data_IF_478603527123
#
_entry.id   IF_478603527123
#
_cell.length_a   1.000
_cell.length_b   1.000
_cell.length_c   1.000
_cell.angle_alpha   90.00
_cell.angle_beta   90.00
_cell.angle_gamma   90.00
#
_symmetry.space_group_name_H-M   'P 1'
#
loop_
_entity.id
_entity.type
_entity.pdbx_description
1 polymer ?
#
# COMPACT_ATOMS: atom_id res chain seq x y z
N UNK A 1 -25.23 -13.91 -1.19
CA UNK A 1 -24.75 -13.68 0.29
C UNK A 1 -23.79 -12.67 0.70
N UNK A 2 -24.05 -12.25 1.98
CA UNK A 2 -23.17 -11.05 2.37
C UNK A 2 -21.88 -11.41 2.85
N UNK A 3 -20.59 -11.00 1.90
CA UNK A 3 -19.54 -11.47 2.19
C UNK A 3 -19.22 -10.33 3.90
N UNK A 4 -19.06 -11.49 4.96
CA UNK A 4 -18.16 -10.27 5.99
C UNK A 4 -16.98 -10.17 5.80
N UNK A 5 -16.84 -8.62 5.77
CA UNK A 5 -15.27 -8.50 6.00
C UNK A 5 -14.79 -9.15 6.74
N UNK A 6 -13.45 -9.87 6.73
CA UNK A 6 -12.91 -10.53 7.58
C UNK A 6 -11.79 -9.52 8.20
N UNK A 7 -12.10 -9.30 9.29
CA UNK A 7 -10.81 -8.22 10.33
C UNK A 7 -9.86 -8.36 10.40
N UNK A 8 -8.54 -7.71 9.84
CA UNK A 8 -7.47 -8.26 9.72
C UNK A 8 -6.81 -8.15 11.62
N UNK A 9 -6.15 -9.71 11.31
CA UNK A 9 -5.59 -9.79 13.08
C UNK A 9 -4.12 -8.84 13.23
N UNK A 10 -3.94 -8.40 11.81
CA UNK A 10 -2.59 -7.34 11.92
C UNK A 10 -3.50 -5.73 12.41
N UNK A 11 -2.59 -5.18 13.62
CA UNK A 11 -3.45 -3.53 13.81
C UNK A 11 -2.29 -3.08 13.13
N UNK A 12 -1.07 -3.17 12.58
CA UNK A 12 -0.18 -2.48 11.83
C UNK A 12 -1.00 -2.23 10.43
N UNK A 13 -1.61 -3.21 10.24
CA UNK A 13 -2.53 -2.87 8.58
C UNK A 13 -4.08 -2.32 8.72
N UNK A 14 -4.68 -2.95 10.15
CA UNK A 14 -5.75 -1.73 10.09
C UNK A 14 -5.28 -0.35 10.48
N UNK A 15 -4.87 -0.17 10.70
CA UNK A 15 -3.87 1.48 10.97
C UNK A 15 -3.58 2.11 9.90
N UNK A 16 -2.72 1.52 8.70
CA UNK A 16 -2.51 1.91 7.40
C UNK A 16 -3.73 1.62 6.83
N UNK A 17 -4.79 0.67 6.44
CA UNK A 17 -5.87 0.74 5.88
C UNK A 17 -6.84 1.91 6.33
N UNK A 18 -6.83 2.05 7.73
CA UNK A 18 -7.70 3.51 8.34
C UNK A 18 -7.51 4.65 7.85
N UNK A 19 -6.20 5.01 8.14
CA UNK A 19 -5.36 6.26 7.80
C UNK A 19 -4.86 6.91 6.41
N UNK A 20 -5.12 5.81 5.43
CA UNK A 20 -4.31 5.91 4.07
C UNK A 20 -5.08 5.53 3.48
N UNK A 21 -5.07 5.61 2.02
CA UNK A 21 -5.62 5.48 0.90
C UNK A 21 -3.96 4.76 -0.14
N UNK A 22 -4.38 3.50 -0.14
CA UNK A 22 -3.05 2.55 -0.93
C UNK A 22 -3.68 3.00 -2.55
N UNK A 23 -1.99 2.77 -3.33
CA UNK A 23 -2.13 2.92 -4.73
C UNK A 23 -1.03 2.46 -5.50
N UNK A 24 -1.26 1.20 -6.44
CA UNK A 24 -0.42 0.56 -6.71
C UNK A 24 0.06 0.44 -8.16
N UNK A 25 0.60 1.27 -9.06
CA UNK A 25 1.13 1.06 -10.31
C UNK A 25 1.96 -0.07 -10.91
N UNK A 26 1.87 -1.15 -11.54
CA UNK A 26 2.81 -2.01 -11.82
C UNK A 26 3.34 -1.28 -13.31
N UNK A 27 4.97 -1.92 -13.34
CA UNK A 27 5.80 -1.54 -14.44
C UNK A 27 5.69 0.39 -15.20
N UNK A 28 6.27 0.97 -14.14
CA UNK A 28 5.27 2.54 -14.53
C UNK A 28 5.99 3.05 -15.45
N UNK A 29 7.34 2.59 -16.25
CA UNK A 29 7.23 3.12 -17.13
C UNK A 29 6.95 2.93 -18.40
N UNK A 30 6.11 1.64 -18.45
CA UNK A 30 4.84 1.48 -19.71
C UNK A 30 3.73 1.35 -19.60
N UNK A 31 3.33 1.78 -18.18
CA UNK A 31 1.44 1.97 -18.15
C UNK A 31 2.02 3.52 -17.25
N UNK A 32 0.78 3.79 -18.12
CA UNK A 32 -0.04 5.35 -17.95
C UNK A 32 -0.73 5.23 -16.79
N UNK A 33 -0.89 6.75 -16.28
CA UNK A 33 -1.64 6.87 -14.70
C UNK A 33 -3.01 5.16 -14.87
N UNK A 34 -3.30 5.63 -15.24
CA UNK A 34 -4.94 4.70 -15.99
C UNK A 34 -4.68 3.24 -15.37
N UNK A 35 -3.76 3.07 -15.27
CA UNK A 35 -3.45 1.44 -14.79
C UNK A 35 -3.44 1.35 -13.46
N UNK A 36 -3.25 2.65 -12.82
CA UNK A 36 -3.19 2.45 -10.75
C UNK A 36 -4.18 1.95 -10.36
N UNK A 37 -3.76 0.93 -9.90
CA UNK A 37 -5.06 0.22 -8.74
C UNK A 37 -5.24 0.34 -7.47
N UNK A 38 -5.86 0.64 -6.77
CA UNK A 38 -6.69 0.69 -5.04
C UNK A 38 -6.00 -0.58 -4.76
N UNK A 39 -5.28 -0.54 -3.11
CA UNK A 39 -5.27 -2.15 -2.61
C UNK A 39 -5.46 -1.64 -1.10
N UNK A 40 -5.31 -2.61 -0.34
CA UNK A 40 -5.19 -2.98 0.99
C UNK A 40 -3.96 -3.17 1.79
N UNK A 41 -3.83 -2.97 2.54
CA UNK A 41 -2.35 -2.73 3.38
C UNK A 41 -2.32 -4.44 3.63
N UNK A 42 -3.23 -5.17 3.64
CA UNK A 42 -3.00 -6.68 3.45
C UNK A 42 -2.66 -7.74 2.79
N UNK A 43 -3.45 -7.00 1.28
CA UNK A 43 -2.94 -7.51 -0.27
C UNK A 43 -1.78 -6.78 -0.28
N UNK A 44 -0.78 -5.55 0.10
CA UNK A 44 -0.06 -5.10 -0.44
C UNK A 44 1.27 -5.94 -0.24
N UNK A 45 1.21 -7.50 0.49
CA UNK A 45 2.56 -8.13 0.04
C UNK A 45 2.19 -8.80 -0.74
N UNK A 46 1.29 -9.01 -1.74
CA UNK A 46 1.55 -9.75 -3.12
C UNK A 46 1.60 -9.06 -4.41
N UNK A 47 2.23 -7.82 -3.74
CA UNK A 47 3.28 -6.97 -4.96
C UNK A 47 4.28 -6.98 -4.47
N UNK A 48 4.85 -6.95 -2.88
CA UNK A 48 6.10 -6.67 -2.52
C UNK A 48 6.87 -8.30 -2.64
N UNK A 49 6.14 -9.36 -2.68
CA UNK A 49 6.81 -10.03 -2.28
C UNK A 49 8.05 -10.48 -1.20
N UNK A 50 7.93 -9.32 -0.41
CA UNK A 50 8.91 -9.61 0.35
C UNK A 50 7.70 -8.43 2.06
N UNK A 51 7.66 -9.42 3.18
CA UNK A 51 7.25 -9.16 4.40
C UNK A 51 7.65 -7.71 4.84
N UNK A 52 9.16 -7.72 4.66
CA UNK A 52 10.36 -7.03 5.78
C UNK A 52 10.41 -5.66 4.98
N UNK A 53 9.85 -5.85 3.47
CA UNK A 53 10.72 -4.81 3.15
C UNK A 53 8.63 -3.60 3.46
N UNK A 54 7.36 -4.20 3.53
CA UNK A 54 6.29 -3.97 3.68
C UNK A 54 6.26 -3.44 4.90
N UNK A 55 6.67 -4.21 6.24
CA UNK A 55 6.66 -3.57 7.31
C UNK A 55 7.75 -1.91 7.30
N UNK A 56 8.88 -1.92 7.02
CA UNK A 56 9.49 -0.70 6.62
C UNK A 56 8.80 0.54 6.11
N UNK A 57 8.11 0.07 5.17
CA UNK A 57 7.32 1.14 4.06
C UNK A 57 6.33 1.57 5.52
N UNK A 58 5.58 0.49 6.05
CA UNK A 58 4.78 1.35 6.78
C UNK A 58 5.14 1.52 8.36
N UNK A 59 6.04 1.14 8.72
CA UNK A 59 7.26 2.60 9.74
C UNK A 59 7.22 3.52 9.20
N UNK A 60 7.79 3.77 8.20
CA UNK A 60 8.01 4.97 7.27
C UNK A 60 6.64 5.66 7.28
N UNK A 61 5.63 5.14 6.82
CA UNK A 61 4.59 5.97 6.44
C UNK A 61 3.84 6.73 8.19
N UNK A 62 4.10 5.70 9.30
CA UNK A 62 3.22 5.70 10.08
C UNK A 62 3.89 7.18 11.17
N UNK A 63 5.33 7.38 10.91
CA UNK A 63 6.43 8.11 12.17
C UNK A 63 6.35 9.42 10.93
N UNK A 64 6.55 9.43 9.83
CA UNK A 64 6.91 10.51 9.17
C UNK A 64 5.79 11.54 9.11
N UNK A 65 4.62 11.20 9.22
CA UNK A 65 3.24 12.58 9.40
C UNK A 65 3.37 13.48 8.50
N UNK A 66 3.32 12.57 7.23
CA UNK A 66 2.80 13.65 5.92
C UNK A 66 1.61 12.78 4.49
N UNK A 67 1.21 13.61 4.02
CA UNK A 67 0.16 13.31 3.75
C UNK A 67 0.17 12.63 2.14
N UNK A 68 1.03 12.35 2.05
CA UNK A 68 1.48 11.41 0.80
C UNK A 68 2.94 10.72 1.35
N UNK A 69 3.44 9.62 0.87
CA UNK A 69 4.32 8.88 0.69
C UNK A 69 4.57 8.54 -1.19
N UNK A 70 5.04 8.19 -1.62
CA UNK A 70 5.38 7.40 -2.94
C UNK A 70 6.81 6.77 -2.66
N UNK A 71 6.57 5.49 -3.64
CA UNK A 71 7.71 4.42 -3.17
C UNK A 71 7.40 4.00 -4.77
N UNK A 72 9.01 4.03 -4.68
CA UNK A 72 9.15 3.12 -6.02
C UNK A 72 10.26 1.81 -6.21
N UNK A 73 10.03 0.52 -6.17
CA UNK A 73 10.61 -0.26 -5.93
C UNK A 73 10.99 -0.95 -7.50
N UNK A 74 12.45 -0.99 -7.58
CA UNK A 74 13.10 -2.00 -8.64
C UNK A 74 12.80 -1.26 -9.82
N UNK A 75 12.10 -0.26 -9.83
CA UNK A 75 11.49 0.63 -11.29
C UNK A 75 10.25 0.00 -12.09
N UNK A 76 9.79 -1.23 -11.09
CA UNK A 76 8.89 -2.14 -11.42
C UNK A 76 7.54 -2.00 -11.16
N UNK A 77 7.22 -1.06 -9.53
CA UNK A 77 5.93 -0.70 -8.69
C UNK A 77 6.29 0.44 -8.24
N UNK A 78 5.43 1.33 -7.63
CA UNK A 78 5.02 2.18 -7.49
C UNK A 78 4.09 1.70 -6.97
N UNK A 79 4.66 2.66 -5.62
CA UNK A 79 3.29 2.31 -4.38
C UNK A 79 2.98 4.11 -3.71
N UNK A 80 1.75 4.46 -3.79
CA UNK A 80 1.56 6.05 -3.56
C UNK A 80 0.38 5.33 -2.12
N UNK A 81 0.99 6.21 -1.48
CA UNK A 81 0.03 6.06 -0.02
C UNK A 81 -0.10 7.49 0.32
N UNK A 82 -1.38 7.69 0.36
CA UNK A 82 -2.50 9.18 0.27
C UNK A 82 -3.18 9.25 2.24
N UNK A 83 -2.86 10.23 2.20
CA UNK A 83 -3.95 10.29 4.11
C UNK A 83 -5.61 10.25 3.24
N UNK A 84 -5.91 10.02 4.25
CA UNK A 84 -7.48 10.40 3.97
C UNK A 84 -8.26 11.41 4.54
#
# INVERSE_FOLDING_TARGET
MKSTAKKSDSPTNALINRNFIIRVLENPSENLLKNTKLTSANKLSTYLNDDEMKIKLFNKILDGGKDKYTFLIRNRLKIDFQSK
#
